data_IF_661317431205
#
_entry.id   IF_661317431205
#
_cell.length_a   1.000
_cell.length_b   1.000
_cell.length_c   1.000
_cell.angle_alpha   90.00
_cell.angle_beta   90.00
_cell.angle_gamma   90.00
#
_symmetry.space_group_name_H-M   'P 1'
#
loop_
_entity.id
_entity.type
_entity.pdbx_description
1 polymer ?
#
# COMPACT_ATOMS: atom_id res chain seq x y z
N UNK A 1 -33.16 -17.54 17.93
CA UNK A 1 -32.74 -18.20 16.59
C UNK A 1 -32.11 -17.01 16.01
N UNK A 2 -30.95 -16.77 15.96
CA UNK A 2 -29.87 -15.99 15.28
C UNK A 2 -30.41 -16.71 13.57
N UNK A 3 -31.31 -16.31 12.51
CA UNK A 3 -30.87 -15.86 11.45
C UNK A 3 -29.71 -15.58 10.55
N UNK A 4 -28.82 -16.91 10.41
CA UNK A 4 -27.45 -16.60 9.85
C UNK A 4 -28.17 -15.94 8.25
N UNK A 5 -27.69 -14.76 7.47
CA UNK A 5 -28.00 -14.04 6.76
C UNK A 5 -27.47 -15.50 5.53
N UNK A 6 -28.19 -15.69 4.74
CA UNK A 6 -27.75 -16.81 3.58
C UNK A 6 -27.36 -15.70 2.48
N UNK A 7 -27.15 -14.55 2.24
CA UNK A 7 -26.78 -13.94 1.34
C UNK A 7 -25.18 -13.38 1.09
N UNK A 8 -24.66 -14.39 0.61
CA UNK A 8 -23.08 -13.85 0.46
C UNK A 8 -23.01 -12.26 0.23
N UNK A 9 -21.86 -12.32 1.10
CA UNK A 9 -21.39 -10.39 0.86
C UNK A 9 -20.99 -10.07 0.12
N UNK A 10 -21.07 -8.98 -0.73
CA UNK A 10 -20.37 -8.47 -1.87
C UNK A 10 -18.60 -8.18 -1.45
N UNK A 11 -18.54 -7.75 0.11
CA UNK A 11 -17.28 -7.10 -0.03
C UNK A 11 -16.67 -7.72 1.34
N UNK A 12 -15.62 -8.51 1.33
CA UNK A 12 -14.86 -8.81 2.93
C UNK A 12 -13.51 -8.11 3.29
N UNK A 13 -14.03 -7.55 4.27
CA UNK A 13 -12.37 -6.48 5.10
C UNK A 13 -11.64 -7.64 5.61
N UNK A 14 -10.58 -7.66 4.93
CA UNK A 14 -9.60 -8.22 6.23
C UNK A 14 -8.69 -7.10 6.77
N UNK A 15 -8.76 -7.45 7.88
CA UNK A 15 -7.77 -6.82 8.55
C UNK A 15 -6.85 -7.26 9.77
N UNK A 16 -5.77 -7.71 9.53
CA UNK A 16 -4.01 -7.96 10.29
C UNK A 16 -4.19 -7.33 11.42
N UNK A 17 -4.35 -7.96 12.43
CA UNK A 17 -4.12 -7.01 13.80
C UNK A 17 -2.82 -7.44 14.68
N UNK A 18 -1.62 -6.81 15.02
CA UNK A 18 -0.43 -6.99 15.86
C UNK A 18 -0.14 -5.54 16.38
N UNK A 19 -0.25 -5.74 17.87
CA UNK A 19 0.22 -4.48 18.77
C UNK A 19 -0.49 -3.25 18.47
N UNK A 20 -1.23 -2.97 18.01
CA UNK A 20 -2.23 -1.58 17.83
C UNK A 20 -2.99 -0.93 18.45
N UNK A 21 -2.94 -1.54 19.83
CA UNK A 21 -4.74 -1.09 20.76
C UNK A 21 -5.15 0.37 20.37
N UNK A 22 -4.11 1.17 20.27
CA UNK A 22 -4.23 2.37 20.29
C UNK A 22 -5.19 3.26 18.57
N UNK A 23 -4.60 2.10 17.92
CA UNK A 23 -5.62 2.64 16.29
C UNK A 23 -7.05 1.52 16.19
N UNK A 24 -6.63 0.14 16.92
CA UNK A 24 -7.70 -0.53 16.15
C UNK A 24 -9.09 -0.16 16.12
N UNK A 25 -9.65 0.51 17.07
CA UNK A 25 -10.91 1.37 17.57
C UNK A 25 -11.14 2.26 16.11
N UNK A 26 -10.23 2.77 15.89
CA UNK A 26 -10.87 3.71 14.58
C UNK A 26 -10.53 3.59 13.37
N UNK A 27 -9.87 2.26 13.21
CA UNK A 27 -10.03 1.27 11.71
C UNK A 27 -11.70 0.82 11.87
N UNK A 28 -11.40 -0.60 12.73
CA UNK A 28 -12.72 -1.31 12.81
C UNK A 28 -13.84 -0.24 12.71
N UNK A 29 -14.42 0.96 13.52
CA UNK A 29 -15.28 2.07 12.95
C UNK A 29 -15.44 2.42 12.15
N UNK A 30 -14.09 2.96 11.19
CA UNK A 30 -14.45 3.55 9.93
C UNK A 30 -14.45 2.77 8.81
N UNK A 31 -14.54 0.79 9.03
CA UNK A 31 -15.45 0.22 8.06
C UNK A 31 -16.85 0.49 8.31
N UNK A 32 -17.00 -0.38 9.34
CA UNK A 32 -18.70 -0.68 9.99
C UNK A 32 -19.41 0.50 10.25
N UNK A 33 -18.77 1.40 10.84
CA UNK A 33 -19.51 3.08 11.46
C UNK A 33 -20.52 3.45 10.09
N UNK A 34 -21.72 3.91 10.28
CA UNK A 34 -22.57 4.50 9.82
C UNK A 34 -23.14 4.07 8.73
N UNK A 35 -23.17 2.50 8.24
CA UNK A 35 -23.35 1.53 7.72
C UNK A 35 -24.75 1.39 7.87
N UNK A 36 -25.82 1.42 6.69
CA UNK A 36 -26.60 0.76 7.50
C UNK A 36 -27.78 -0.07 5.89
N UNK A 37 -28.82 -1.02 6.31
CA UNK A 37 -29.96 -1.07 5.21
C UNK A 37 -28.76 -2.00 4.06
N UNK A 38 -28.67 -2.09 3.20
CA UNK A 38 -28.22 -3.04 1.92
C UNK A 38 -26.68 -2.82 2.26
N UNK A 39 -26.32 -1.51 2.50
CA UNK A 39 -24.70 -1.59 1.98
C UNK A 39 -24.56 -2.57 3.60
N UNK A 40 -24.62 -2.10 4.71
CA UNK A 40 -24.54 -3.11 5.67
C UNK A 40 -24.70 -4.75 5.91
N UNK A 41 -25.15 -5.08 4.84
CA UNK A 41 -25.58 -6.48 4.54
C UNK A 41 -24.99 -7.15 3.23
N UNK A 42 -24.13 -6.22 2.93
CA UNK A 42 -23.24 -6.56 1.55
C UNK A 42 -21.76 -6.22 2.21
N UNK A 43 -21.52 -6.28 3.43
CA UNK A 43 -20.21 -6.73 3.73
C UNK A 43 -19.80 -7.14 4.59
N UNK A 44 -18.54 -8.00 4.80
CA UNK A 44 -18.56 -8.80 6.30
C UNK A 44 -16.87 -8.62 6.72
N UNK A 45 -16.80 -8.12 7.49
CA UNK A 45 -15.11 -7.73 8.37
C UNK A 45 -14.52 -9.24 9.04
N UNK A 46 -13.19 -10.02 8.52
CA UNK A 46 -12.67 -11.06 8.73
C UNK A 46 -11.37 -10.23 9.60
N UNK A 47 -11.40 -9.71 11.09
CA UNK A 47 -10.28 -9.44 11.48
C UNK A 47 -9.65 -10.45 12.00
N UNK A 48 -8.02 -10.08 11.75
CA UNK A 48 -7.03 -11.35 12.58
C UNK A 48 -5.83 -11.10 13.45
N UNK A 49 -5.84 -11.52 14.77
CA UNK A 49 -5.67 -11.09 15.57
C UNK A 49 -4.05 -12.52 15.54
N UNK A 50 -2.94 -11.40 14.81
CA UNK A 50 -1.72 -12.15 15.10
C UNK A 50 -0.87 -12.33 16.42
N UNK A 51 -1.86 -13.24 17.21
CA UNK A 51 -0.98 -13.28 18.22
C UNK A 51 -0.70 -11.70 18.81
N UNK A 52 -1.21 -10.28 18.91
CA UNK A 52 -1.03 -9.70 19.73
C UNK A 52 -0.59 -9.78 21.27
N UNK A 53 0.36 -8.91 21.67
CA UNK A 53 0.83 -8.77 22.68
C UNK A 53 0.22 -7.65 23.49
N UNK A 54 -0.43 -7.17 23.22
CA UNK A 54 -1.38 -6.15 23.77
C UNK A 54 -2.90 -6.51 24.16
N UNK A 55 -3.66 -5.61 23.92
CA UNK A 55 -4.94 -5.81 24.15
C UNK A 55 -6.25 -6.05 23.12
N UNK A 56 -5.84 -5.62 22.11
CA UNK A 56 -6.18 -6.31 20.53
C UNK A 56 -7.38 -7.05 20.58
N UNK A 57 -6.76 -8.86 21.03
CA UNK A 57 -7.46 -9.37 21.08
C UNK A 57 -8.79 -9.38 21.90
N UNK A 58 -8.71 -9.05 23.26
CA UNK A 58 -10.16 -8.71 24.07
C UNK A 58 -10.43 -7.95 22.87
N UNK A 59 -10.21 -6.38 22.59
CA UNK A 59 -10.69 -5.73 21.35
C UNK A 59 -11.81 -6.06 20.62
N UNK A 60 -10.99 -6.82 20.10
CA UNK A 60 -11.68 -7.58 18.87
C UNK A 60 -13.21 -8.74 19.16
N UNK A 61 -12.82 -9.36 19.92
CA UNK A 61 -13.73 -9.93 21.19
C UNK A 61 -14.65 -9.01 21.26
N UNK A 62 -14.80 -8.13 22.08
CA UNK A 62 -15.91 -6.88 22.29
C UNK A 62 -16.78 -6.38 21.08
N UNK A 63 -15.88 -6.05 20.42
CA UNK A 63 -16.21 -5.52 19.48
C UNK A 63 -17.16 -6.46 18.29
N UNK A 64 -16.49 -7.98 18.28
CA UNK A 64 -17.02 -8.82 17.62
C UNK A 64 -18.85 -9.30 17.78
N UNK A 65 -18.74 -8.81 19.50
CA UNK A 65 -19.75 -9.20 20.21
C UNK A 65 -21.17 -8.57 19.27
N UNK A 66 -22.10 -9.32 19.51
CA UNK A 66 -23.53 -8.95 18.54
C UNK A 66 -23.34 -8.26 17.18
N UNK A 67 -22.42 -8.76 17.13
CA UNK A 67 -22.28 -7.62 15.39
C UNK A 67 -21.96 -9.22 14.49
N UNK A 68 -22.96 -9.88 13.94
CA UNK A 68 -22.90 -11.22 13.19
C UNK A 68 -22.17 -10.75 11.71
N UNK A 69 -21.62 -9.82 11.33
CA UNK A 69 -20.92 -9.46 9.63
C UNK A 69 -19.62 -9.14 10.44
N UNK A 70 -19.38 -9.45 11.65
CA UNK A 70 -17.89 -9.63 12.15
C UNK A 70 -17.14 -11.07 12.91
N UNK A 71 -16.02 -11.34 12.25
CA UNK A 71 -15.51 -12.76 12.69
C UNK A 71 -14.10 -12.17 13.06
N UNK A 72 -14.02 -12.89 14.52
CA UNK A 72 -12.40 -12.90 14.84
C UNK A 72 -11.34 -14.54 14.24
N UNK A 73 -10.50 -14.34 14.00
CA UNK A 73 -9.40 -15.10 13.21
C UNK A 73 -8.68 -14.98 14.52
N UNK A 74 -8.01 -16.10 15.33
CA UNK A 74 -7.00 -15.59 16.60
C UNK A 74 -5.83 -16.62 16.33
N UNK A 75 -4.82 -16.20 15.89
CA UNK A 75 -3.60 -16.99 15.47
C UNK A 75 -3.15 -17.41 17.22
N UNK A 76 -2.47 -18.79 17.16
CA UNK A 76 -1.64 -18.84 18.51
C UNK A 76 0.07 -18.68 18.49
N UNK A 77 0.28 -18.44 17.49
CA UNK A 77 1.50 -17.49 17.47
C UNK A 77 1.67 -16.23 16.51
N UNK A 78 2.76 -15.03 16.33
CA UNK A 78 2.91 -14.16 15.23
C UNK A 78 3.69 -14.90 14.17
N UNK A 79 2.84 -14.82 13.19
CA UNK A 79 3.22 -15.16 11.44
C UNK A 79 3.60 -14.34 10.58
N UNK A 80 3.22 -12.68 10.98
CA UNK A 80 3.48 -11.52 10.48
C UNK A 80 2.69 -11.06 9.19
N UNK A 81 2.97 -10.44 8.69
CA UNK A 81 1.24 -9.59 8.04
C UNK A 81 1.09 -10.46 6.83
N UNK A 82 1.82 -10.88 5.83
CA UNK A 82 1.22 -11.22 4.58
C UNK A 82 0.25 -12.73 5.16
N UNK A 83 1.18 -13.64 6.24
CA UNK A 83 0.53 -14.89 6.56
C UNK A 83 -0.83 -14.70 7.07
N UNK A 84 -0.76 -13.49 7.78
CA UNK A 84 -2.21 -12.77 8.50
C UNK A 84 -3.19 -12.58 7.71
N UNK A 85 -2.97 -11.96 6.63
CA UNK A 85 -3.40 -11.56 5.66
C UNK A 85 -4.56 -13.00 4.89
N UNK A 86 -3.46 -13.98 4.57
CA UNK A 86 -4.08 -14.91 4.17
C UNK A 86 -4.83 -15.86 5.34
N UNK A 87 -4.45 -15.71 6.23
CA UNK A 87 -5.33 -16.49 7.54
C UNK A 87 -7.00 -16.01 7.17
N UNK A 88 -7.01 -14.50 7.34
CA UNK A 88 -8.16 -13.22 6.96
C UNK A 88 -9.14 -13.80 5.45
N UNK A 89 -8.32 -14.57 4.39
CA UNK A 89 -8.59 -14.33 3.08
C UNK A 89 -9.35 -15.85 3.18
N UNK A 90 -8.62 -16.82 3.97
CA UNK A 90 -9.50 -18.09 4.28
C UNK A 90 -10.80 -18.15 4.23
N UNK A 91 -10.67 -17.33 5.49
CA UNK A 91 -12.02 -16.89 5.55
C UNK A 91 -13.43 -15.98 5.40
N UNK A 92 -12.65 -15.13 3.95
CA UNK A 92 -13.34 -14.44 3.60
C UNK A 92 -14.63 -15.05 2.79
N UNK A 93 -15.54 -14.54 2.25
CA UNK A 93 -16.98 -15.23 1.65
C UNK A 93 -17.38 -14.18 0.63
N UNK A 94 -17.25 -12.24 0.97
CA UNK A 94 -17.15 -11.88 -0.15
C UNK A 94 -16.64 -12.14 -1.77
N UNK A 95 -17.72 -11.68 -2.46
CA UNK A 95 -17.23 -11.70 -3.93
C UNK A 95 -15.97 -11.07 -4.43
N UNK A 96 -15.31 -9.80 -3.49
CA UNK A 96 -14.59 -9.26 -3.52
C UNK A 96 -13.60 -8.57 -2.24
N UNK A 97 -12.45 -8.73 -1.87
CA UNK A 97 -11.50 -8.33 -0.81
C UNK A 97 -11.12 -7.43 -0.84
N UNK A 98 -10.95 -6.75 0.20
CA UNK A 98 -10.06 -5.38 0.65
C UNK A 98 -9.34 -5.71 1.93
N UNK A 99 -8.13 -5.53 1.82
CA UNK A 99 -7.12 -5.46 2.81
C UNK A 99 -6.78 -4.37 3.27
N UNK A 100 -7.12 -4.39 4.56
CA UNK A 100 -7.04 -3.14 5.52
C UNK A 100 -6.18 -2.97 6.54
N UNK A 101 -4.78 -1.96 7.02
CA UNK A 101 -3.77 -2.35 7.82
C UNK A 101 -4.66 -1.66 9.12
N UNK A 102 -4.14 -2.30 10.40
CA UNK A 102 -5.50 -2.08 11.58
C UNK A 102 -4.93 -0.91 12.05
N UNK A 103 -3.49 0.01 11.69
CA UNK A 103 -2.90 0.97 12.19
C UNK A 103 -3.91 2.00 11.15
N UNK A 104 -4.60 2.05 10.38
CA UNK A 104 -5.42 2.81 9.57
C UNK A 104 -6.36 2.96 8.94
N UNK A 105 -7.43 3.78 8.39
CA UNK A 105 -8.79 4.38 8.72
C UNK A 105 -9.09 4.86 6.76
N UNK A 106 -10.34 4.16 6.88
CA UNK A 106 -11.13 4.60 5.94
C UNK A 106 -11.82 6.24 5.87
N UNK A 107 -11.85 7.32 5.27
CA UNK A 107 -12.80 8.53 5.23
C UNK A 107 -14.27 8.24 4.74
N UNK A 108 -15.03 9.03 5.89
CA UNK A 108 -16.82 8.75 6.11
C UNK A 108 -17.17 8.55 3.86
N UNK A 109 -18.13 7.45 4.24
CA UNK A 109 -18.46 7.51 2.92
C UNK A 109 -17.51 6.23 1.49
N UNK A 110 -16.75 6.44 2.12
CA UNK A 110 -15.23 5.02 1.18
C UNK A 110 -15.95 4.10 1.24
N UNK A 111 -16.96 3.38 1.85
CA UNK A 111 -16.89 2.15 1.30
C UNK A 111 -18.07 1.80 0.70
N UNK A 112 -19.21 2.97 0.99
CA UNK A 112 -20.40 2.86 0.30
C UNK A 112 -19.95 3.19 -1.02
N UNK A 113 -18.56 4.23 -1.14
CA UNK A 113 -18.83 4.64 -3.02
C UNK A 113 -18.03 3.45 -3.73
N UNK A 114 -17.23 2.43 -2.96
CA UNK A 114 -16.55 1.42 -3.32
C UNK A 114 -17.60 0.15 -3.45
N UNK A 115 -18.83 0.15 -3.02
CA UNK A 115 -19.93 -0.92 -3.21
C UNK A 115 -20.24 -0.63 -4.57
N UNK A 116 -20.65 0.77 -4.19
CA UNK A 116 -21.38 1.03 -5.81
C UNK A 116 -20.74 0.60 -6.69
N UNK A 117 -19.16 1.08 -6.93
CA UNK A 117 -17.98 0.71 -7.88
C UNK A 117 -18.28 -0.28 -8.46
N UNK A 118 -17.83 -1.45 -7.50
CA UNK A 118 -17.93 -3.14 -7.34
C UNK A 118 -19.67 -3.26 -8.08
N UNK A 119 -20.77 -2.79 -7.95
CA UNK A 119 -21.78 -3.42 -8.23
C UNK A 119 -21.96 -2.99 -9.57
N UNK A 120 -20.97 -1.83 -9.98
CA UNK A 120 -21.52 -1.01 -11.68
C UNK A 120 -20.42 -1.66 -12.70
N UNK A 121 -19.20 -1.81 -11.96
CA UNK A 121 -18.14 -2.28 -13.40
C UNK A 121 -17.47 -3.13 -13.12
N UNK A 122 -17.97 -4.17 -12.14
CA UNK A 122 -17.64 -5.71 -11.97
C UNK A 122 -16.05 -6.33 -12.11
N UNK A 123 -15.26 -5.29 -11.52
CA UNK A 123 -13.55 -5.09 -11.97
C UNK A 123 -12.95 -6.50 -11.80
N UNK A 124 -11.98 -6.83 -11.89
CA UNK A 124 -11.34 -7.82 -11.45
C UNK A 124 -10.23 -7.21 -10.34
N UNK A 125 -9.58 -5.84 -10.46
CA UNK A 125 -8.98 -5.30 -9.71
C UNK A 125 -9.83 -3.65 -9.84
N UNK A 126 -9.86 -3.04 -8.50
CA UNK A 126 -10.43 -1.42 -8.52
C UNK A 126 -9.48 -1.49 -7.32
N UNK A 127 -8.39 0.02 -8.23
CA UNK A 127 -7.29 0.68 -7.30
C UNK A 127 -8.18 1.89 -7.14
N UNK A 128 -7.85 2.42 -5.65
CA UNK A 128 -8.06 3.56 -4.87
C UNK A 128 -7.01 4.47 -4.77
N UNK A 129 -7.34 5.51 -4.95
CA UNK A 129 -6.47 6.48 -3.83
C UNK A 129 -6.83 6.68 -2.70
N UNK A 130 -4.94 7.47 -1.67
CA UNK A 130 -5.16 7.74 -0.92
C UNK A 130 -4.69 8.66 -0.14
N UNK A 131 -4.80 9.35 1.31
CA UNK A 131 -3.63 10.31 1.46
C UNK A 131 -3.07 9.64 2.36
N UNK A 132 -1.64 10.48 2.88
CA UNK A 132 -0.87 10.02 3.95
C UNK A 132 -1.59 11.33 4.74
N UNK A 133 -1.48 10.73 6.36
CA UNK A 133 -1.71 11.48 7.25
C UNK A 133 -1.06 11.55 7.89
N UNK A 134 0.55 12.20 8.81
CA UNK A 134 0.95 13.09 9.03
C UNK A 134 0.83 12.67 10.77
N UNK A 135 2.22 12.69 11.84
CA UNK A 135 1.06 12.94 13.22
C UNK A 135 0.90 14.21 13.62
N UNK A 136 1.43 15.19 13.07
CA UNK A 136 0.77 16.83 12.91
C UNK A 136 -0.29 16.72 12.42
N UNK A 137 -0.79 15.67 12.17
CA UNK A 137 -2.71 15.85 11.07
C UNK A 137 -1.70 16.25 9.49
N UNK A 138 -1.19 16.84 8.85
CA UNK A 138 -0.79 17.23 7.70
C UNK A 138 -1.46 16.43 6.96
N UNK A 139 -2.20 16.36 5.92
CA UNK A 139 -2.08 15.62 4.84
C UNK A 139 -1.41 15.46 3.78
N UNK A 140 -0.90 14.31 3.15
CA UNK A 140 -0.03 14.34 2.26
C UNK A 140 -0.26 13.35 0.92
N UNK A 141 -0.56 14.71 -0.35
CA UNK A 141 -0.98 13.68 -1.60
C UNK A 141 0.01 12.53 -2.08
N UNK A 142 -0.14 11.03 -2.20
CA UNK A 142 1.18 10.54 -2.51
C UNK A 142 0.81 10.53 -4.01
N UNK A 143 2.26 10.63 -4.45
CA UNK A 143 3.31 10.73 -5.97
C UNK A 143 2.41 9.80 -6.97
N UNK A 144 1.81 9.00 -6.28
CA UNK A 144 1.19 7.76 -7.68
C UNK A 144 0.02 8.60 -8.03
N UNK A 145 -1.35 9.03 -7.30
CA UNK A 145 -2.52 9.61 -7.35
C UNK A 145 -2.81 10.56 -8.54
N UNK A 146 -1.78 11.61 -9.58
CA UNK A 146 -1.57 11.35 -10.06
C UNK A 146 -1.93 10.24 -11.67
N UNK A 147 -1.29 8.78 -11.49
CA UNK A 147 -1.76 8.24 -12.48
C UNK A 147 -2.96 7.30 -12.53
N UNK A 148 -4.08 8.09 -11.61
CA UNK A 148 -5.29 7.43 -11.39
C UNK A 148 -6.19 8.48 -11.88
N UNK A 149 -5.49 9.62 -12.26
CA UNK A 149 -6.40 10.54 -12.49
C UNK A 149 -6.83 10.29 -14.35
N UNK A 150 -8.52 10.60 -14.45
CA UNK A 150 -8.63 10.41 -16.24
C UNK A 150 -8.59 9.18 -16.80
N UNK A 151 -8.36 8.23 -15.63
CA UNK A 151 -8.08 6.86 -16.64
C UNK A 151 -9.63 6.25 -16.88
N UNK A 152 -9.77 5.58 -18.51
CA UNK A 152 -10.71 5.22 -19.01
C UNK A 152 -11.47 4.16 -18.05
N UNK A 153 -12.81 3.71 -18.03
CA UNK A 153 -12.61 2.37 -16.47
C UNK A 153 -13.88 1.70 -17.51
N UNK A 154 -14.00 0.19 -17.41
CA UNK A 154 -12.65 -0.24 -16.97
C UNK A 154 -11.41 -0.38 -18.30
N UNK A 155 -10.13 -0.32 -17.81
CA UNK A 155 -8.99 -0.12 -18.60
C UNK A 155 -7.90 -1.83 -18.61
N UNK A 156 -7.06 -2.05 -18.93
CA UNK A 156 -6.26 -3.41 -19.01
C UNK A 156 -4.65 -2.70 -18.56
N UNK A 157 -3.75 -3.37 -17.82
CA UNK A 157 -2.36 -2.99 -17.95
C UNK A 157 -1.83 -2.28 -19.10
N UNK A 158 -2.20 -3.40 -20.12
CA UNK A 158 -1.58 -2.94 -21.83
C UNK A 158 -2.08 -1.26 -22.41
N UNK A 159 -2.93 -1.18 -22.21
CA UNK A 159 -3.77 0.31 -22.44
C UNK A 159 -2.96 1.03 -21.52
N UNK A 160 -2.72 1.21 -20.05
CA UNK A 160 -2.53 1.71 -19.20
C UNK A 160 -0.99 1.26 -18.05
N UNK A 161 -0.02 0.94 -19.24
CA UNK A 161 1.03 0.78 -18.30
C UNK A 161 2.19 1.44 -17.28
N UNK A 162 1.98 2.47 -17.01
CA UNK A 162 1.96 3.66 -16.14
C UNK A 162 1.38 2.79 -14.57
N UNK A 163 0.07 2.25 -14.72
CA UNK A 163 -0.50 1.64 -13.27
C UNK A 163 0.51 0.93 -12.52
N UNK A 164 1.57 -0.17 -13.01
CA UNK A 164 2.59 -0.65 -12.61
C UNK A 164 3.36 0.26 -11.56
N UNK A 165 3.48 1.62 -11.64
CA UNK A 165 3.90 2.72 -10.69
C UNK A 165 2.73 3.07 -10.22
N UNK A 166 1.57 2.95 -9.62
CA UNK A 166 1.38 3.03 -8.55
C UNK A 166 1.74 2.21 -7.84
N UNK A 167 1.56 3.16 -5.95
CA UNK A 167 2.05 2.01 -4.85
C UNK A 167 1.56 0.63 -4.51
N UNK A 168 2.27 -0.43 -4.53
CA UNK A 168 2.39 -1.84 -4.69
C UNK A 168 1.53 -2.00 -3.47
N UNK A 169 1.06 -1.73 -2.30
CA UNK A 169 0.29 -1.59 -1.37
C UNK A 169 -0.67 -3.22 -1.68
N UNK A 170 -1.19 -3.71 -0.57
CA UNK A 170 -2.36 -4.44 -0.43
C UNK A 170 -3.37 -3.40 -0.36
N UNK A 171 -3.26 -2.75 0.63
CA UNK A 171 -4.88 -1.85 1.21
C UNK A 171 -5.37 -0.90 -0.33
N UNK A 172 -4.47 -0.74 -1.38
CA UNK A 172 -4.94 0.42 -2.08
C UNK A 172 -5.69 -0.43 -3.26
N UNK A 173 -6.03 -1.75 -3.17
CA UNK A 173 -6.96 -2.70 -4.09
C UNK A 173 -7.56 -3.15 -3.10
N UNK A 174 -9.12 -3.02 -4.26
CA UNK A 174 -10.30 -3.81 -3.89
C UNK A 174 -10.23 -5.21 -4.76
N UNK A 175 -10.25 -6.92 -4.58
CA UNK A 175 -9.79 -7.31 -5.33
C UNK A 175 -10.98 -8.80 -5.29
N UNK A 176 -11.29 -8.98 -6.68
CA UNK A 176 -12.20 -9.81 -6.66
C UNK A 176 -11.65 -11.41 -5.85
N UNK A 177 -12.28 -12.05 -5.18
CA UNK A 177 -11.85 -13.20 -4.82
C UNK A 177 -11.34 -14.34 -5.41
N UNK A 178 -12.30 -14.49 -6.12
CA UNK A 178 -12.21 -15.73 -7.40
C UNK A 178 -11.04 -15.62 -8.48
N UNK A 179 -10.74 -14.33 -8.83
CA UNK A 179 -9.41 -13.80 -9.64
C UNK A 179 -8.07 -13.98 -8.60
N UNK A 180 -8.02 -13.78 -7.53
CA UNK A 180 -6.84 -14.24 -6.52
C UNK A 180 -6.29 -15.99 -6.69
N UNK A 181 -7.34 -16.58 -6.78
CA UNK A 181 -7.25 -18.02 -6.83
C UNK A 181 -7.41 -18.10 -8.35
N UNK A 182 -7.86 -17.53 -9.36
CA UNK A 182 -7.40 -17.95 -10.45
C UNK A 182 -5.67 -17.84 -11.07
N UNK A 183 -5.19 -16.94 -9.96
CA UNK A 183 -3.54 -16.51 -10.27
C UNK A 183 -3.31 -17.40 -9.69
N UNK A 184 -3.57 -17.82 -8.58
CA UNK A 184 -2.80 -18.77 -7.42
C UNK A 184 -2.09 -17.95 -6.25
N UNK A 185 -2.86 -16.82 -5.74
CA UNK A 185 -1.92 -15.30 -5.20
C UNK A 185 -2.13 -16.00 -4.12
N UNK A 186 -0.97 -15.95 -3.47
CA UNK A 186 -1.20 -15.82 -2.00
C UNK A 186 -0.16 -14.69 -1.37
N UNK A 187 -0.33 -14.53 -0.22
CA UNK A 187 0.96 -13.48 0.61
C UNK A 187 2.22 -14.41 1.00
N UNK A 188 2.99 -13.65 0.79
CA UNK A 188 4.89 -14.42 1.29
C UNK A 188 4.85 -14.34 2.39
N UNK A 189 5.45 -14.99 3.21
CA UNK A 189 6.39 -14.97 4.41
C UNK A 189 7.28 -13.93 4.27
N UNK A 190 7.76 -12.81 5.25
CA UNK A 190 8.43 -11.61 5.30
C UNK A 190 7.86 -10.65 5.18
N UNK A 191 9.16 -9.57 5.70
CA UNK A 191 8.54 -7.85 4.62
C UNK A 191 8.22 -7.94 3.03
N UNK A 192 7.32 -6.76 2.74
CA UNK A 192 7.55 -6.15 1.54
C UNK A 192 6.66 -7.57 0.46
N UNK A 193 5.91 -8.27 1.18
CA UNK A 193 5.03 -9.20 1.08
C UNK A 193 4.21 -8.81 0.07
N UNK A 194 3.63 -7.70 -0.26
CA UNK A 194 2.97 -7.11 -1.03
C UNK A 194 3.09 -7.03 -2.74
N UNK A 195 5.05 -6.93 -2.67
CA UNK A 195 5.23 -6.67 -4.27
C UNK A 195 4.97 -8.06 -4.57
N UNK A 196 5.70 -9.47 -4.55
CA UNK A 196 4.32 -10.35 -5.24
C UNK A 196 3.29 -10.70 -5.31
N UNK A 197 2.66 -9.36 -4.55
CA UNK A 197 0.91 -9.70 -4.61
C UNK A 197 0.30 -9.07 -5.35
N UNK A 198 0.77 -7.81 -5.15
CA UNK A 198 0.19 -6.49 -5.91
C UNK A 198 0.56 -6.47 -7.62
N UNK A 199 1.96 -6.57 -7.91
CA UNK A 199 2.00 -6.63 -9.45
C UNK A 199 1.23 -7.73 -10.43
N UNK A 200 1.63 -8.75 -10.05
CA UNK A 200 0.30 -10.21 -10.73
C UNK A 200 -1.09 -9.72 -10.68
N UNK A 201 -1.29 -8.60 -9.74
CA UNK A 201 -2.90 -8.35 -9.89
C UNK A 201 -2.60 -7.97 -11.28
N UNK A 202 -2.37 -6.55 -11.13
CA UNK A 202 -2.04 -5.73 -12.34
C UNK A 202 -1.93 -6.08 -13.45
N UNK A 203 -1.25 -7.17 -13.51
CA UNK A 203 -0.26 -7.77 -14.68
C UNK A 203 -1.80 -8.74 -14.86
N UNK A 204 -2.14 -9.73 -14.92
CA UNK A 204 -3.15 -10.47 -15.20
C UNK A 204 -4.46 -10.39 -15.07
N UNK A 205 -4.74 -8.91 -14.77
CA UNK A 205 -5.97 -8.37 -14.60
C UNK A 205 -6.52 -7.79 -15.81
N UNK A 206 -7.75 -8.50 -16.39
CA UNK A 206 -8.59 -8.02 -18.03
C UNK A 206 -9.50 -6.96 -17.62
N UNK A 207 -10.31 -6.69 -16.68
CA UNK A 207 -10.78 -5.45 -15.97
C UNK A 207 -10.19 -4.68 -14.72
N UNK A 208 -9.71 -3.79 -15.04
CA UNK A 208 -9.02 -2.87 -13.90
C UNK A 208 -10.01 -1.53 -14.08
N UNK A 209 -10.31 -1.07 -13.01
CA UNK A 209 -11.14 -0.11 -12.73
C UNK A 209 -10.41 0.73 -11.58
N UNK A 210 -10.21 2.13 -11.53
CA UNK A 210 -10.21 3.03 -11.10
C UNK A 210 -11.10 4.29 -10.30
N UNK A 211 -11.24 4.39 -8.70
CA UNK A 211 -11.77 5.33 -8.22
C UNK A 211 -11.09 6.31 -7.94
N UNK A 212 -10.52 7.17 -8.70
CA UNK A 212 -10.08 8.31 -8.66
C UNK A 212 -10.67 9.44 -7.39
N UNK A 213 -10.87 8.90 -6.03
CA UNK A 213 -11.36 9.44 -4.93
C UNK A 213 -10.77 9.07 -4.05
N UNK A 214 -10.09 9.55 -2.86
CA UNK A 214 -9.53 8.98 -1.58
C UNK A 214 -10.36 8.47 -1.19
N UNK A 215 -9.83 7.07 -0.97
CA UNK A 215 -10.45 5.90 -0.29
C UNK A 215 -10.10 5.99 1.14
N UNK A 216 -8.80 5.93 1.03
CA UNK A 216 -7.71 5.45 2.51
C UNK A 216 -6.85 6.38 2.83
N UNK A 217 -6.85 6.08 4.66
CA UNK A 217 -6.08 7.26 5.16
C UNK A 217 -4.97 6.85 5.62
N UNK A 218 -3.69 6.92 5.01
CA UNK A 218 -2.39 5.68 5.62
C UNK A 218 -1.47 6.72 6.25
N UNK A 219 -1.90 6.09 7.66
CA UNK A 219 -0.83 6.63 9.15
C UNK A 219 0.50 6.59 8.92
N UNK A 220 1.53 7.75 9.18
CA UNK A 220 2.62 8.06 9.13
C UNK A 220 3.36 8.43 10.27
N UNK A 221 4.76 7.69 10.47
CA UNK A 221 5.25 8.24 11.31
C UNK A 221 4.94 7.31 12.78
N UNK A 222 4.18 6.22 13.03
CA UNK A 222 3.88 5.25 14.11
C UNK A 222 4.95 4.41 14.76
N UNK A 223 5.16 4.56 15.53
CA UNK A 223 5.91 3.81 16.31
C UNK A 223 5.80 2.12 15.72
N UNK A 224 7.13 1.60 15.73
CA UNK A 224 6.84 -0.17 14.92
C UNK A 224 6.33 0.09 13.55
N UNK A 225 6.23 1.06 12.70
CA UNK A 225 6.10 0.71 11.62
C UNK A 225 6.99 0.19 10.35
N UNK A 226 6.71 -0.81 9.31
CA UNK A 226 7.99 -1.32 8.62
C UNK A 226 9.02 -0.49 8.19
N UNK A 227 8.21 0.84 7.82
CA UNK A 227 8.61 1.69 6.97
C UNK A 227 9.66 2.83 7.88
N UNK A 228 10.10 2.67 9.14
CA UNK A 228 10.57 3.57 10.06
C UNK A 228 10.86 2.82 11.05
N UNK A 229 11.52 1.41 10.40
CA UNK A 229 12.07 0.27 11.74
C UNK A 229 13.07 0.10 11.23
N UNK A 230 14.67 0.51 11.68
CA UNK A 230 15.69 0.33 11.20
C UNK A 230 15.98 -1.55 11.21
N UNK A 231 15.77 -2.29 10.69
CA UNK A 231 16.31 -3.79 10.45
C UNK A 231 17.08 -4.70 9.62
N UNK A 232 17.02 -5.33 9.43
CA UNK A 232 18.31 -6.68 8.89
C UNK A 232 17.01 -7.31 7.79
N UNK A 233 15.62 -7.03 8.41
CA UNK A 233 14.28 -7.79 7.78
C UNK A 233 14.14 -6.40 6.23
N UNK A 234 15.05 -5.68 5.81
CA UNK A 234 14.78 -5.14 4.69
C UNK A 234 15.40 -5.68 3.63
N UNK A 235 16.22 -6.86 4.05
CA UNK A 235 16.80 -8.02 3.18
C UNK A 235 15.95 -8.64 2.56
N UNK A 236 14.90 -8.80 3.04
CA UNK A 236 13.36 -9.75 2.63
C UNK A 236 12.77 -9.07 1.31
N UNK A 237 13.46 -8.29 1.11
CA UNK A 237 13.14 -7.51 -0.65
C UNK A 237 13.36 -8.19 -1.38
N UNK A 238 14.57 -8.69 -1.31
CA UNK A 238 15.37 -9.62 -1.78
C UNK A 238 14.55 -10.81 -2.74
N UNK A 239 13.94 -11.54 -1.70
CA UNK A 239 13.31 -12.71 -2.12
C UNK A 239 11.99 -12.41 -3.06
N UNK A 240 11.39 -11.67 -2.56
CA UNK A 240 10.02 -10.87 -2.64
C UNK A 240 10.18 -10.64 -4.56
N UNK A 241 11.08 -9.41 -4.43
CA UNK A 241 11.42 -9.41 -6.10
C UNK A 241 11.85 -10.96 -7.10
N UNK A 242 12.75 -11.51 -6.49
CA UNK A 242 12.72 -12.63 -6.67
C UNK A 242 11.76 -13.80 -6.74
N UNK A 243 10.39 -13.61 -6.30
CA UNK A 243 9.12 -14.56 -6.50
C UNK A 243 8.34 -13.56 -7.60
N UNK A 244 8.31 -12.54 -7.83
CA UNK A 244 7.42 -11.62 -8.40
C UNK A 244 7.85 -12.01 -10.51
N UNK A 245 9.96 -12.22 -10.26
CA UNK A 245 10.33 -11.90 -11.29
C UNK A 245 9.93 -13.52 -12.00
N UNK A 246 10.30 -14.45 -10.65
CA UNK A 246 9.74 -15.75 -11.22
C UNK A 246 8.53 -16.11 -11.67
N UNK A 247 7.51 -15.89 -11.10
CA UNK A 247 5.89 -15.37 -11.47
C UNK A 247 5.81 -14.95 -12.79
N UNK A 248 6.41 -13.84 -13.39
CA UNK A 248 6.12 -13.24 -14.30
C UNK A 248 6.89 -13.73 -15.64
N UNK A 249 7.90 -14.48 -15.27
CA UNK A 249 8.74 -15.30 -16.49
C UNK A 249 7.93 -16.68 -16.92
N UNK A 250 7.04 -17.12 -15.63
CA UNK A 250 6.32 -17.86 -15.94
C UNK A 250 4.91 -18.36 -16.73
N UNK A 251 4.08 -16.58 -16.36
CA UNK A 251 2.60 -16.41 -16.88
C UNK A 251 2.87 -15.14 -17.75
N UNK A 252 3.53 -14.45 -17.69
CA UNK A 252 3.43 -13.60 -19.11
C UNK A 252 5.03 -12.76 -19.20
N UNK A 253 5.71 -13.36 -19.87
CA UNK A 253 7.23 -13.50 -20.51
C UNK A 253 7.08 -12.46 -21.53
N UNK A 254 7.00 -10.99 -20.81
CA UNK A 254 7.12 -10.09 -22.13
C UNK A 254 8.26 -9.06 -21.29
N UNK A 255 9.46 -9.11 -22.68
CA UNK A 255 10.30 -8.36 -22.20
C UNK A 255 10.21 -6.45 -21.85
N UNK A 256 9.18 -6.23 -22.44
CA UNK A 256 8.59 -4.77 -21.96
C UNK A 256 8.47 -4.40 -20.84
N UNK A 257 7.57 -5.20 -20.18
CA UNK A 257 7.09 -5.79 -18.79
C UNK A 257 8.75 -5.88 -17.77
N UNK A 258 9.34 -6.61 -18.11
CA UNK A 258 10.32 -6.94 -17.43
C UNK A 258 11.20 -5.91 -17.03
N UNK A 259 11.44 -5.25 -18.49
CA UNK A 259 12.25 -3.90 -18.58
C UNK A 259 11.74 -2.93 -16.94
N UNK A 260 10.12 -2.42 -17.86
CA UNK A 260 9.87 -2.02 -16.35
C UNK A 260 9.77 -2.45 -15.03
N UNK A 261 9.39 -3.22 -14.64
CA UNK A 261 9.78 -4.01 -13.42
C UNK A 261 11.32 -4.13 -13.20
N UNK A 262 11.58 -4.68 -13.81
CA UNK A 262 13.43 -3.81 -13.15
C UNK A 262 13.44 -2.57 -12.61
N UNK A 263 13.42 -1.44 -13.73
CA UNK A 263 13.60 -0.52 -13.24
C UNK A 263 12.71 0.19 -12.15
N UNK A 264 11.91 -0.52 -11.85
CA UNK A 264 10.75 -0.42 -10.48
C UNK A 264 11.26 -1.21 -9.27
N UNK A 265 12.12 -2.60 -9.65
CA UNK A 265 12.93 -2.92 -8.29
C UNK A 265 14.48 -2.42 -7.70
N UNK A 266 15.29 -1.35 -9.39
CA UNK A 266 16.07 -0.74 -8.80
C UNK A 266 16.20 0.43 -7.93
N UNK A 267 14.74 1.01 -8.17
CA UNK A 267 13.87 2.24 -7.64
C UNK A 267 13.60 2.10 -6.59
N UNK A 268 13.20 0.77 -5.93
CA UNK A 268 12.53 0.53 -4.64
C UNK A 268 13.96 0.31 -4.03
N UNK A 269 14.80 -0.60 -4.29
CA UNK A 269 16.31 -0.98 -3.27
C UNK A 269 17.07 0.47 -3.16
N UNK A 270 16.70 1.40 -4.14
CA UNK A 270 17.44 2.57 -3.56
C UNK A 270 16.63 3.27 -2.72
N UNK A 271 15.20 3.33 -2.83
CA UNK A 271 15.04 4.14 -1.53
C UNK A 271 15.00 3.19 -0.12
N UNK A 272 14.88 1.87 -0.04
CA UNK A 272 15.47 0.99 0.96
C UNK A 272 16.64 1.62 1.70
N UNK A 273 18.00 1.36 0.52
CA UNK A 273 19.26 2.04 1.27
C UNK A 273 19.35 3.58 1.51
N UNK A 274 18.50 4.08 0.08
CA UNK A 274 18.57 5.82 0.86
C UNK A 274 18.23 6.28 1.62
N UNK A 275 17.10 5.14 2.61
CA UNK A 275 16.52 5.85 3.53
C UNK A 275 17.03 5.44 4.97
N UNK A 276 17.63 6.57 5.71
CA UNK A 276 18.42 6.41 6.75
C UNK A 276 17.72 5.50 8.11
N UNK A 277 16.42 5.72 8.15
CA UNK A 277 15.41 4.57 8.88
C UNK A 277 15.11 3.51 8.89
N UNK A 278 15.47 2.92 7.72
CA UNK A 278 15.49 1.18 7.37
C UNK A 278 16.77 0.52 7.46
N UNK A 279 17.74 1.28 7.24
CA UNK A 279 18.58 0.27 7.59
C UNK A 279 19.91 0.69 8.81
N UNK A 280 20.06 0.08 9.51
CA UNK A 280 21.65 0.15 10.35
C UNK A 280 22.62 0.66 9.59
N UNK A 281 23.49 1.61 9.63
CA UNK A 281 24.54 2.11 8.48
C UNK A 281 25.44 1.09 8.66
N UNK A 282 25.87 0.06 9.33
CA UNK A 282 26.35 -1.03 9.10
C UNK A 282 26.47 -2.08 8.17
N UNK A 283 24.44 -2.39 7.90
CA UNK A 283 24.22 -3.04 6.85
C UNK A 283 23.75 -2.51 5.51
N UNK A 284 24.45 -1.49 5.57
CA UNK A 284 23.72 -0.89 4.39
C UNK A 284 24.86 -0.70 2.97
N UNK A 285 26.53 -1.16 3.21
CA UNK A 285 27.49 -1.52 2.17
C UNK A 285 26.85 -2.78 1.74
N UNK A 286 26.56 -3.97 2.66
CA UNK A 286 25.93 -5.51 2.34
C UNK A 286 24.93 -5.32 1.85
N UNK A 287 23.86 -4.66 1.71
CA UNK A 287 22.69 -4.57 0.88
C UNK A 287 23.00 -3.76 -0.05
N UNK A 288 23.82 -2.96 -0.39
CA UNK A 288 24.30 -2.25 -1.82
C UNK A 288 24.65 -3.32 -2.87
N UNK A 289 26.19 -4.11 -1.95
CA UNK A 289 26.44 -4.88 -3.03
C UNK A 289 25.10 -6.43 -3.31
N UNK A 290 24.39 -6.48 -2.48
CA UNK A 290 23.02 -7.81 -2.73
C UNK A 290 22.49 -6.86 -4.15
N UNK A 291 21.97 -5.80 -3.91
CA UNK A 291 21.18 -5.11 -5.36
C UNK A 291 22.08 -5.00 -6.17
N UNK A 292 23.65 -4.41 -6.89
CA UNK A 292 23.88 -4.96 -7.39
C UNK A 292 24.28 -6.27 -8.18
N UNK A 293 24.27 -7.31 -7.07
CA UNK A 293 24.03 -8.70 -7.53
C UNK A 293 22.68 -9.04 -8.12
N UNK A 294 21.59 -8.16 -7.74
CA UNK A 294 20.26 -8.32 -8.20
C UNK A 294 20.37 -7.58 -10.04
N UNK A 295 20.65 -6.63 -9.69
CA UNK A 295 20.91 -5.71 -10.93
C UNK A 295 21.25 -6.49 -11.94
N UNK A 296 22.54 -7.23 -11.53
CA UNK A 296 23.25 -8.48 -12.73
C UNK A 296 22.42 -9.26 -13.26
N UNK A 297 22.07 -10.29 -11.90
CA UNK A 297 20.98 -11.15 -11.91
C UNK A 297 20.07 -10.85 -13.02
N UNK A 298 18.98 -9.90 -12.70
CA UNK A 298 17.61 -9.81 -13.07
C UNK A 298 17.82 -9.04 -14.55
N UNK A 299 19.16 -8.04 -15.28
CA UNK A 299 19.36 -7.13 -16.44
C UNK A 299 18.64 -7.98 -16.90
N UNK A 300 17.57 -6.80 -17.97
CA UNK A 300 17.13 -7.63 -19.28
C UNK A 300 18.61 -7.43 -20.33
N UNK A 301 18.42 -8.23 -20.92
CA UNK A 301 19.50 -8.51 -21.82
C UNK A 301 19.34 -7.55 -23.41
N UNK A 302 18.28 -6.91 -23.88
CA UNK A 302 18.08 -5.68 -24.18
C UNK A 302 18.51 -4.69 -23.76
N UNK A 303 18.39 -4.27 -22.45
CA UNK A 303 18.66 -3.54 -21.52
C UNK A 303 17.25 -3.17 -21.24
N UNK A 304 16.82 -1.73 -20.68
CA UNK A 304 16.10 -1.12 -19.88
C UNK A 304 16.03 0.13 -20.24
N UNK A 305 14.78 1.32 -19.79
CA UNK A 305 14.60 2.78 -19.90
C UNK A 305 15.37 2.78 -18.64
N UNK A 306 16.83 3.59 -18.36
CA UNK A 306 17.13 4.00 -17.35
C UNK A 306 16.59 5.59 -17.29
N UNK A 307 15.99 5.67 -15.61
CA UNK A 307 15.83 7.18 -15.16
C UNK A 307 16.85 8.17 -15.78
N UNK A 308 16.30 9.46 -15.96
CA UNK A 308 16.87 10.70 -16.39
C UNK A 308 17.64 10.60 -15.34
N UNK A 309 18.61 11.62 -15.37
CA UNK A 309 19.35 12.86 -14.27
C UNK A 309 19.88 11.56 -12.60
N UNK A 310 19.55 12.44 -11.71
CA UNK A 310 20.32 11.74 -10.38
C UNK A 310 20.01 10.11 -10.26
N UNK A 311 18.86 9.55 -10.45
CA UNK A 311 17.93 8.42 -10.42
C UNK A 311 18.97 7.78 -11.42
N UNK A 312 18.85 7.77 -12.63
CA UNK A 312 19.81 6.76 -13.71
C UNK A 312 21.07 6.79 -13.52
N UNK A 313 21.57 8.29 -12.84
CA UNK A 313 23.44 7.90 -12.28
C UNK A 313 22.94 7.22 -10.45
N UNK A 314 22.36 6.62 -10.14
CA UNK A 314 22.64 5.82 -9.10
C UNK A 314 22.20 4.33 -9.67
N UNK A 315 21.22 4.83 -10.58
CA UNK A 315 21.63 2.90 -11.36
C UNK A 315 22.54 2.89 -11.75
N UNK A 316 23.45 3.38 -12.53
CA UNK A 316 25.01 2.97 -12.89
C UNK A 316 25.63 2.71 -12.10
N UNK A 317 25.81 3.35 -10.90
CA UNK A 317 26.76 2.94 -9.56
C UNK A 317 25.94 1.68 -9.01
N UNK A 318 25.12 1.67 -8.87
CA UNK A 318 24.55 0.20 -9.10
C UNK A 318 25.54 -0.89 -9.78
N UNK A 319 24.56 -0.80 -11.22
CA UNK A 319 25.52 -1.80 -11.67
C UNK A 319 26.76 -2.27 -11.60
N UNK A 320 27.55 -1.17 -11.14
CA UNK A 320 29.16 -0.75 -11.42
C UNK A 320 29.66 -1.67 -9.86
N UNK A 321 28.37 -1.70 -9.13
CA UNK A 321 28.70 -1.97 -7.75
C UNK A 321 29.74 -0.83 -6.75
N UNK A 322 29.36 0.51 -6.85
CA UNK A 322 30.25 1.69 -6.35
C UNK A 322 29.72 2.26 -5.87
N UNK A 323 29.55 1.84 -3.95
CA UNK A 323 28.90 1.73 -2.81
C UNK A 323 29.42 3.44 -2.59
N UNK A 324 31.18 3.30 -2.73
CA UNK A 324 31.36 4.56 -1.93
C UNK A 324 31.05 6.11 -3.00
N UNK A 325 30.99 6.05 -4.50
CA UNK A 325 30.63 6.77 -5.05
C UNK A 325 28.94 7.37 -4.88
N UNK A 326 28.05 6.04 -4.75
CA UNK A 326 27.11 6.38 -4.54
C UNK A 326 26.91 7.01 -3.21
N UNK A 327 27.30 6.79 -2.02
CA UNK A 327 27.41 7.86 -0.58
C UNK A 327 27.84 8.91 -0.94
N UNK A 328 28.99 9.64 -1.74
CA UNK A 328 29.19 10.75 -2.18
C UNK A 328 28.66 11.65 -2.76
N UNK A 329 27.76 10.72 -3.62
CA UNK A 329 26.82 11.28 -4.62
C UNK A 329 25.41 11.81 -3.63
N UNK A 330 24.86 11.04 -2.53
CA UNK A 330 23.61 11.26 -1.90
C UNK A 330 24.34 12.32 -1.09
N UNK A 331 25.67 12.52 -0.55
CA UNK A 331 25.56 13.66 0.59
C UNK A 331 25.67 14.84 -0.61
N UNK A 332 26.73 15.32 -1.59
CA UNK A 332 26.23 16.02 -2.26
C UNK A 332 24.91 16.70 -2.29
N UNK A 333 24.23 15.49 -3.22
CA UNK A 333 22.56 16.24 -3.32
C UNK A 333 22.01 16.38 -2.01
N UNK A 334 22.14 16.29 -0.94
CA UNK A 334 21.47 16.11 0.24
C UNK A 334 21.88 17.67 0.73
N UNK A 335 23.31 18.18 0.33
CA UNK A 335 23.76 19.36 0.75
C UNK A 335 23.18 20.37 -0.53
N UNK A 336 23.13 20.22 -1.42
CA UNK A 336 22.20 20.95 -2.70
C UNK A 336 21.41 21.45 -2.63
N UNK A 337 20.17 20.04 -1.80
CA UNK A 337 18.77 20.77 -0.94
C UNK A 337 19.00 21.34 -0.30
N UNK A 338 19.83 21.38 0.99
CA UNK A 338 19.61 22.40 2.27
C UNK A 338 20.05 23.90 1.96
N UNK A 339 20.84 24.04 0.63
CA UNK A 339 21.27 25.46 0.26
C UNK A 339 20.40 25.46 -0.16
N UNK A 340 19.71 25.10 -1.19
CA UNK A 340 17.88 25.79 -2.04
C UNK A 340 16.92 25.98 -0.90
N UNK A 341 17.19 25.06 -0.09
CA UNK A 341 15.86 25.00 0.70
C UNK A 341 16.00 26.60 1.95
N UNK A 342 17.70 26.56 2.25
CA UNK A 342 17.93 28.04 2.86
C UNK A 342 17.75 29.16 1.92
N UNK A 343 17.79 29.03 0.79
CA UNK A 343 17.83 30.54 -0.23
C UNK A 343 16.05 30.74 -0.79
N UNK A 344 15.17 29.56 -0.34
CA UNK A 344 13.87 29.93 -0.69
C UNK A 344 13.22 30.21 0.89
N UNK A 345 13.72 30.68 1.95
CA UNK A 345 12.85 31.20 3.21
C UNK A 345 12.79 32.84 2.99
N UNK A 346 11.49 33.06 2.57
CA UNK A 346 11.00 34.22 2.60
C UNK A 346 11.47 35.15 3.90
N UNK A 347 11.97 36.36 3.51
CA UNK A 347 11.97 37.33 4.70
C UNK A 347 11.02 37.24 5.27
N UNK A 348 10.79 37.51 7.04
CA UNK A 348 9.04 38.01 7.82
C UNK A 348 8.42 38.45 7.42
N UNK A 349 7.78 38.44 6.22
CA UNK A 349 6.79 39.26 5.58
C UNK A 349 5.79 39.75 6.59
N UNK A 350 5.90 41.30 6.92
CA UNK A 350 4.48 41.32 7.74
C UNK A 350 3.39 40.68 7.75
N UNK A 351 2.65 40.34 8.85
CA UNK A 351 1.08 39.77 9.22
C UNK A 351 0.36 40.48 8.36
N UNK A 352 -0.09 40.34 7.55
CA UNK A 352 -1.73 40.96 6.29
C UNK A 352 -2.64 39.37 6.74
N UNK A 353 -3.86 40.07 7.83
CA UNK A 353 -4.99 39.28 7.89
C UNK A 353 -5.78 39.00 7.26
N UNK A 354 -5.57 39.01 6.49
CA UNK A 354 -6.67 38.41 4.96
C UNK A 354 -6.65 37.39 4.34
N UNK A 355 -5.66 36.40 4.54
CA UNK A 355 -5.58 35.16 4.10
C UNK A 355 -5.69 33.86 4.70
N UNK A 356 -6.66 34.43 5.74
CA UNK A 356 -7.33 33.16 6.44
C UNK A 356 -8.61 32.71 6.63
N UNK A 357 -9.31 33.60 5.89
CA UNK A 357 -10.73 33.07 5.16
C UNK A 357 -11.11 32.09 4.49
N UNK A 358 -10.29 32.16 3.33
CA UNK A 358 -10.66 31.34 2.56
C UNK A 358 -10.80 30.07 2.31
N UNK A 359 -10.29 29.60 3.34
CA UNK A 359 -9.67 28.14 3.87
C UNK A 359 -10.56 27.49 4.55
N UNK A 360 -10.93 28.43 5.35
CA UNK A 360 -12.14 28.09 6.57
C UNK A 360 -13.81 28.27 6.18
N UNK A 361 -13.40 28.81 4.94
CA UNK A 361 -15.37 29.33 4.00
C UNK A 361 -15.66 27.24 3.35
N UNK A 362 -14.52 26.82 2.70
CA UNK A 362 -14.84 25.59 1.93
C UNK A 362 -14.93 24.37 2.83
N UNK A 363 -14.98 24.87 4.28
CA UNK A 363 -14.71 23.56 5.20
C UNK A 363 -16.32 23.38 5.95
N UNK A 364 -16.79 24.74 5.93
CA UNK A 364 -17.97 24.65 6.50
C UNK A 364 -18.99 25.01 5.87
N UNK A 365 -18.96 24.62 4.32
CA UNK A 365 -20.10 24.31 3.17
C UNK A 365 -20.73 22.95 3.34
N UNK A 366 -19.47 21.96 3.71
CA UNK A 366 -19.63 20.45 3.72
C UNK A 366 -20.22 20.08 4.98
N UNK A 367 -20.44 20.91 6.10
CA UNK A 367 -20.83 20.37 7.41
C UNK A 367 -22.48 20.92 7.14
N UNK A 368 -23.15 21.53 6.56
CA UNK A 368 -24.18 22.39 6.54
C UNK A 368 -25.55 21.58 5.82
N UNK A 369 -25.46 20.62 4.99
CA UNK A 369 -26.46 19.90 4.56
C UNK A 369 -26.49 18.23 5.39
N UNK A 370 -27.22 18.45 6.40
CA UNK A 370 -27.45 17.18 7.38
C UNK A 370 -28.86 16.00 6.49
#
# INVERSE_FOLDING_TARGET
VVTESTRTPLLSFVVPVYGVEAYLYQCLESILGGLTGDDSDAIELVAVDDASPDRCGEMLESYAAGRPNVRVVRLTRNVGLGLARNAGLEQARGRYVWFVDSDDWLPPGAVTTVLARLRRDEPDVLLLDHLRVHENGRLEVDASSHLLRGVPDPVTLDERPELLRVQHTAWNKVVRRDFLDELDLRFHPGWYEDIPFSHPLLIGAERISVLDQVCYRYRQGRLGAITSTRSGRHFDAFAQYERLFEWVDTHHPDPELRATLFTLMISHYLVVVGNDDRLHPHLRRAFFRRVAEHYRRFLPPEGYPQPDGVPGLKHRLVGRNSYLAYVALRRAHRMAGRLRGQRAAPAPAGADPAAGREVAEQSTALAGQG
#
